data_IF_219921663166
#
_entry.id   IF_219921663166
#
_cell.length_a   1.000
_cell.length_b   1.000
_cell.length_c   1.000
_cell.angle_alpha   90.00
_cell.angle_beta   90.00
_cell.angle_gamma   90.00
#
_symmetry.space_group_name_H-M   'P 1'
#
loop_
_entity.id
_entity.type
_entity.pdbx_description
1 polymer ?
#
# COMPACT_ATOMS: atom_id res chain seq x y z
N UNK A 1 15.03 -33.55 33.55
CA UNK A 1 13.59 -32.97 33.04
C UNK A 1 13.84 -31.96 33.11
N UNK A 2 13.81 -30.47 32.14
CA UNK A 2 14.28 -29.31 33.38
C UNK A 2 12.62 -28.39 33.74
N UNK A 3 12.39 -27.82 34.67
CA UNK A 3 11.34 -26.80 34.87
C UNK A 3 11.18 -25.63 34.12
N UNK A 4 12.37 -25.38 33.58
CA UNK A 4 12.84 -24.34 32.81
C UNK A 4 12.03 -24.30 31.01
N UNK A 5 11.14 -25.11 30.78
CA UNK A 5 10.69 -25.65 29.44
C UNK A 5 8.96 -25.19 29.47
N UNK A 6 8.51 -25.92 30.80
CA UNK A 6 7.63 -24.91 30.85
C UNK A 6 7.00 -24.00 31.28
N UNK A 7 7.58 -23.01 31.60
CA UNK A 7 7.61 -21.65 31.57
C UNK A 7 7.89 -20.31 30.54
N UNK A 8 8.71 -21.35 29.17
CA UNK A 8 9.00 -20.73 28.20
C UNK A 8 7.42 -20.96 27.22
N UNK A 9 6.90 -21.89 27.23
CA UNK A 9 5.57 -22.33 27.05
C UNK A 9 4.55 -21.39 27.18
N UNK A 10 4.26 -20.52 28.76
CA UNK A 10 3.66 -19.74 29.29
C UNK A 10 3.61 -18.73 28.45
N UNK A 11 5.08 -17.97 28.33
CA UNK A 11 5.22 -17.11 27.60
C UNK A 11 4.78 -17.13 25.91
N UNK A 12 4.76 -18.15 25.49
CA UNK A 12 4.59 -18.12 23.97
C UNK A 12 3.01 -18.56 23.79
N UNK A 13 2.57 -18.62 25.06
CA UNK A 13 0.95 -19.21 24.83
C UNK A 13 0.08 -17.37 25.50
N UNK A 14 1.47 -16.60 26.43
CA UNK A 14 1.10 -15.08 26.73
C UNK A 14 1.22 -14.06 25.70
N UNK A 15 1.93 -14.40 24.96
CA UNK A 15 2.08 -13.77 23.64
C UNK A 15 1.02 -13.32 22.54
N UNK A 16 0.11 -12.28 22.52
CA UNK A 16 -1.05 -11.80 22.22
C UNK A 16 -1.23 -12.32 20.79
N UNK A 17 -2.58 -12.80 20.85
CA UNK A 17 -3.25 -12.74 19.03
C UNK A 17 -2.45 -12.37 18.07
N UNK A 18 -1.90 -12.55 17.16
CA UNK A 18 -1.04 -12.30 16.31
C UNK A 18 -1.95 -10.98 15.72
N UNK A 19 -1.41 -9.56 16.21
CA UNK A 19 -2.63 -8.77 15.97
C UNK A 19 -2.14 -8.12 15.00
N UNK A 20 -2.57 -8.12 13.68
CA UNK A 20 -2.05 -7.59 12.14
C UNK A 20 -2.74 -6.42 12.96
N UNK A 21 -1.13 -5.38 12.75
CA UNK A 21 -0.41 -3.83 12.67
C UNK A 21 -1.35 -3.14 11.89
N UNK A 22 -1.80 -1.77 12.25
CA UNK A 22 -1.88 -1.25 11.00
C UNK A 22 -0.89 -0.71 10.56
N UNK A 23 -0.90 0.06 8.72
CA UNK A 23 -0.09 1.00 8.43
C UNK A 23 -0.20 2.33 8.66
N UNK A 24 1.11 2.59 8.91
CA UNK A 24 1.51 3.95 9.36
C UNK A 24 2.47 4.76 7.85
N UNK A 25 2.23 6.36 7.86
CA UNK A 25 3.30 7.10 7.16
C UNK A 25 4.20 6.61 7.33
N UNK A 26 5.59 6.65 6.70
CA UNK A 26 7.25 6.65 6.97
C UNK A 26 7.25 8.04 7.18
N UNK A 27 7.73 8.67 7.90
CA UNK A 27 8.25 10.50 7.77
C UNK A 27 9.34 10.63 7.32
N UNK A 28 10.42 9.49 7.14
CA UNK A 28 11.45 10.29 5.62
C UNK A 28 10.72 9.74 3.83
N UNK A 29 9.63 8.81 3.66
CA UNK A 29 9.03 8.69 2.62
C UNK A 29 9.30 10.20 1.23
N UNK A 30 9.60 9.48 0.62
CA UNK A 30 10.23 10.63 -0.94
C UNK A 30 8.48 11.36 -1.15
N UNK A 31 8.90 12.41 -1.62
CA UNK A 31 7.32 12.56 -1.88
C UNK A 31 7.37 13.18 -3.64
N UNK A 32 6.29 12.53 -4.07
CA UNK A 32 6.04 13.12 -5.58
C UNK A 32 4.97 13.11 -5.79
N UNK A 33 4.82 14.23 -6.90
CA UNK A 33 3.23 14.50 -6.91
C UNK A 33 2.88 13.70 -8.43
N UNK A 34 1.63 13.63 -8.25
CA UNK A 34 0.80 12.71 -9.02
C UNK A 34 -0.34 13.03 -9.69
N UNK A 35 -0.76 13.78 -10.73
CA UNK A 35 -1.61 14.57 -11.49
C UNK A 35 -3.22 13.80 -11.39
N UNK A 36 -3.32 12.58 -11.23
CA UNK A 36 -4.58 11.80 -11.21
C UNK A 36 -4.33 10.71 -9.60
N UNK A 37 -4.87 10.99 -8.78
CA UNK A 37 -5.50 10.45 -7.23
C UNK A 37 -6.23 10.20 -6.80
N UNK A 38 -7.08 8.88 -6.53
CA UNK A 38 -8.18 8.83 -5.54
C UNK A 38 -7.78 7.35 -4.64
N UNK A 39 -8.56 6.86 -3.80
CA UNK A 39 -9.29 6.11 -3.64
C UNK A 39 -9.82 5.31 -3.30
N UNK A 40 -10.32 4.31 -3.54
CA UNK A 40 -11.70 3.57 -3.47
C UNK A 40 -11.50 2.02 -2.74
N UNK A 41 -12.73 1.84 -1.76
CA UNK A 41 -12.79 0.88 -1.38
C UNK A 41 -13.94 -0.14 -1.72
N UNK A 42 -13.78 -1.67 -1.60
CA UNK A 42 -14.81 -2.76 -2.14
C UNK A 42 -14.81 -3.81 -1.45
N UNK A 43 -15.16 -3.79 -0.09
CA UNK A 43 -15.29 -4.83 0.91
C UNK A 43 -13.43 -4.52 1.46
N UNK A 44 -12.85 -5.50 1.15
CA UNK A 44 -11.37 -5.50 1.85
C UNK A 44 -10.56 -5.33 0.77
N UNK A 45 -11.18 -4.50 -0.14
CA UNK A 45 -9.93 -4.61 -1.54
C UNK A 45 -9.57 -2.84 -1.39
N UNK A 46 -8.40 -2.39 -1.43
CA UNK A 46 -8.19 -1.00 -1.64
C UNK A 46 -7.96 -0.71 -3.17
N UNK A 47 -8.53 0.34 -3.98
CA UNK A 47 -8.89 0.48 -5.45
C UNK A 47 -7.95 1.84 -5.49
N UNK A 48 -6.57 1.68 -6.23
CA UNK A 48 -6.17 3.19 -6.49
C UNK A 48 -6.13 3.91 -7.70
N UNK A 49 -7.17 4.51 -7.87
CA UNK A 49 -7.13 5.27 -9.26
C UNK A 49 -6.33 6.02 -9.85
N UNK A 50 -5.96 6.59 -10.73
CA UNK A 50 -4.43 6.88 -11.74
C UNK A 50 -4.81 7.31 -12.81
N UNK A 51 -4.02 7.84 -13.34
CA UNK A 51 -3.88 8.46 -14.81
C UNK A 51 -2.56 7.37 -15.22
N UNK A 52 -2.68 7.39 -16.70
CA UNK A 52 -1.16 6.50 -17.02
C UNK A 52 -0.10 7.32 -16.21
N UNK A 53 0.08 8.35 -16.74
CA UNK A 53 1.40 9.15 -16.03
C UNK A 53 1.70 8.66 -14.29
N UNK A 54 0.98 8.66 -13.43
CA UNK A 54 0.62 8.30 -12.36
C UNK A 54 1.22 6.67 -12.49
N UNK A 55 0.26 5.71 -12.78
CA UNK A 55 0.69 4.63 -13.10
C UNK A 55 1.92 4.11 -13.51
N UNK A 56 2.82 5.01 -14.41
CA UNK A 56 4.04 4.94 -14.59
C UNK A 56 5.14 5.16 -13.22
N UNK A 57 4.84 6.61 -12.23
CA UNK A 57 4.85 6.92 -11.07
C UNK A 57 4.77 5.40 -10.03
N UNK A 58 3.36 4.99 -10.51
CA UNK A 58 3.53 3.70 -9.59
C UNK A 58 4.34 2.77 -9.66
N UNK A 59 4.38 2.19 -10.56
CA UNK A 59 6.03 1.17 -10.99
C UNK A 59 7.20 1.91 -10.55
N UNK A 60 7.81 2.57 -10.80
CA UNK A 60 8.99 3.22 -10.38
C UNK A 60 8.69 3.19 -8.64
N UNK A 61 8.04 3.59 -8.19
CA UNK A 61 7.82 3.65 -6.72
C UNK A 61 8.08 2.10 -6.30
N UNK A 62 7.00 1.47 -6.68
CA UNK A 62 7.52 -0.18 -6.16
C UNK A 62 8.92 -0.52 -6.73
N UNK A 63 9.47 0.05 -7.61
CA UNK A 63 10.94 -0.77 -8.21
C UNK A 63 12.01 -0.32 -7.36
N UNK A 64 11.76 1.06 -6.67
CA UNK A 64 13.09 1.85 -5.67
C UNK A 64 13.13 1.30 -4.25
N UNK A 65 11.75 0.40 -4.03
CA UNK A 65 11.36 -0.39 -2.64
C UNK A 65 11.76 0.71 -1.68
N UNK A 66 11.81 1.79 -1.89
CA UNK A 66 11.65 3.52 -0.77
C UNK A 66 10.17 3.28 -0.29
N UNK A 67 10.09 3.89 0.83
CA UNK A 67 8.76 4.55 1.35
C UNK A 67 8.16 5.65 0.21
N UNK A 68 7.18 6.15 -0.19
CA UNK A 68 6.67 6.93 -0.80
C UNK A 68 5.50 7.74 -0.35
N UNK A 69 5.51 9.03 -0.56
CA UNK A 69 4.34 9.87 -0.17
C UNK A 69 3.77 10.59 -1.51
N UNK A 70 3.24 9.92 -1.97
CA UNK A 70 2.04 10.16 -3.61
C UNK A 70 1.38 11.39 -3.10
N UNK A 71 1.17 12.39 -3.61
CA UNK A 71 0.13 13.51 -3.89
C UNK A 71 -0.82 13.82 -4.79
N UNK A 72 -1.68 13.48 -4.82
CA UNK A 72 -2.36 14.08 -5.94
C UNK A 72 -3.63 15.12 -5.30
N UNK A 73 -4.19 15.77 -6.40
CA UNK A 73 -5.34 16.37 -6.14
C UNK A 73 -6.65 15.86 -5.35
N UNK A 74 -7.04 15.22 -5.26
CA UNK A 74 -7.77 14.71 -4.40
C UNK A 74 -7.68 13.88 -2.70
N UNK A 75 -6.43 13.37 -3.19
CA UNK A 75 -6.01 12.25 -1.90
C UNK A 75 -4.47 12.25 -1.87
N UNK A 76 -4.08 12.33 -0.50
CA UNK A 76 -2.47 11.94 -0.70
C UNK A 76 -2.38 10.06 -0.45
N UNK A 77 -1.60 9.06 -1.12
CA UNK A 77 -1.24 8.12 -0.25
C UNK A 77 -0.09 8.01 0.05
N UNK A 78 0.41 7.30 1.11
CA UNK A 78 1.51 6.86 1.63
C UNK A 78 1.52 5.07 1.45
N UNK A 79 2.77 4.89 0.40
CA UNK A 79 3.39 3.81 0.15
C UNK A 79 4.56 2.86 0.85
N UNK A 80 4.22 1.89 1.83
CA UNK A 80 5.74 1.56 2.58
C UNK A 80 5.42 0.19 2.35
N UNK A 81 6.64 -0.14 1.75
CA UNK A 81 7.56 -1.47 1.42
C UNK A 81 7.08 -1.96 3.06
N UNK A 82 6.83 -3.49 2.94
CA UNK A 82 7.22 -4.26 4.53
C UNK A 82 7.23 -5.77 4.36
N UNK A 83 7.64 -6.62 5.14
CA UNK A 83 7.64 -7.83 5.21
C UNK A 83 6.62 -8.18 6.22
N UNK A 84 5.98 -7.61 7.07
CA UNK A 84 4.99 -7.52 7.96
C UNK A 84 3.62 -7.36 7.70
N UNK A 85 2.61 -8.48 8.17
CA UNK A 85 1.20 -7.92 8.19
C UNK A 85 0.71 -7.00 8.82
N UNK A 86 -0.28 -6.26 7.67
CA UNK A 86 -0.36 -4.89 8.23
C UNK A 86 -1.84 -4.54 7.38
N UNK A 87 -2.47 -3.73 8.06
CA UNK A 87 -3.84 -3.31 7.26
C UNK A 87 -3.42 -2.23 6.72
N UNK A 88 -3.99 -1.54 5.81
CA UNK A 88 -4.18 -0.16 4.82
C UNK A 88 -5.32 0.40 5.89
N UNK A 89 -4.57 1.61 6.08
CA UNK A 89 -5.58 2.60 7.16
C UNK A 89 -5.92 4.14 6.42
N UNK A 90 -6.85 4.87 6.60
CA UNK A 90 -7.07 5.88 5.86
C UNK A 90 -7.60 6.82 7.60
N UNK A 91 -6.88 8.08 7.45
CA UNK A 91 -6.89 8.98 8.40
C UNK A 91 -7.33 10.16 7.38
N UNK A 92 -8.35 10.72 7.89
CA UNK A 92 -8.69 11.64 6.87
C UNK A 92 -8.21 12.88 7.13
N UNK A 93 -7.45 13.21 7.95
CA UNK A 93 -6.13 14.41 8.00
C UNK A 93 -4.92 14.25 7.08
N UNK A 94 -4.29 13.04 6.98
CA UNK A 94 -3.56 12.54 5.82
C UNK A 94 -3.33 11.32 4.94
N UNK A 95 -4.32 11.00 4.57
CA UNK A 95 -5.08 10.54 3.50
C UNK A 95 -4.49 8.92 4.06
N UNK A 96 -4.20 8.13 2.59
CA UNK A 96 -4.10 6.67 3.26
C UNK A 96 -2.68 6.52 3.30
N UNK A 97 -2.36 5.32 4.47
CA UNK A 97 -1.40 4.71 4.61
C UNK A 97 -1.58 3.45 4.15
N UNK A 98 -0.99 2.62 2.93
CA UNK A 98 -0.87 1.39 2.62
C UNK A 98 0.60 0.66 2.49
N UNK A 99 0.49 -0.85 3.24
CA UNK A 99 1.75 -1.45 3.05
C UNK A 99 1.76 -2.25 1.86
N UNK A 100 2.89 -2.32 1.33
CA UNK A 100 3.18 -2.99 -0.15
C UNK A 100 3.93 -4.17 0.50
N UNK A 101 3.76 -5.12 0.25
CA UNK A 101 4.53 -6.63 0.78
C UNK A 101 5.14 -6.67 -0.86
N UNK A 102 6.69 -7.55 -0.42
CA UNK A 102 7.32 -7.73 -1.41
C UNK A 102 6.84 -8.72 -3.08
N UNK A 103 5.57 -9.04 -2.85
CA UNK A 103 4.67 -9.53 -4.02
C UNK A 103 4.09 -8.65 -4.88
N UNK A 104 3.34 -7.76 -4.11
CA UNK A 104 2.46 -6.10 -4.54
C UNK A 104 3.40 -5.74 -4.96
N UNK A 105 4.65 -5.41 -4.24
CA UNK A 105 5.75 -4.77 -5.35
C UNK A 105 6.07 -4.91 -6.39
N UNK A 106 6.41 -6.17 -6.49
CA UNK A 106 6.91 -7.22 -7.61
C UNK A 106 5.89 -6.85 -8.96
N UNK A 107 4.80 -7.31 -8.87
CA UNK A 107 3.03 -6.96 -9.53
C UNK A 107 3.51 -5.72 -10.01
N UNK A 108 3.12 -4.79 -9.01
CA UNK A 108 3.37 -3.25 -9.01
C UNK A 108 4.44 -2.75 -9.90
N UNK A 109 5.29 -3.00 -9.97
CA UNK A 109 6.37 -2.87 -10.51
C UNK A 109 6.69 -3.17 -11.98
N UNK A 110 5.69 -3.69 -12.19
CA UNK A 110 5.38 -4.60 -13.93
C UNK A 110 3.85 -3.55 -14.38
N UNK A 111 3.65 -2.96 -13.82
CA UNK A 111 2.56 -2.44 -13.89
C UNK A 111 2.58 -1.55 -15.13
N UNK A 112 1.73 -1.68 -16.47
CA UNK A 112 1.85 -1.12 -17.65
C UNK A 112 0.84 0.37 -17.72
N UNK A 113 1.22 1.55 -17.97
CA UNK A 113 0.46 2.80 -18.25
C UNK A 113 -0.81 2.45 -18.78
N UNK A 114 -1.51 1.40 -19.73
CA UNK A 114 -2.43 1.23 -20.30
C UNK A 114 -3.62 1.90 -19.64
N UNK A 115 -4.84 2.34 -19.80
CA UNK A 115 -5.71 2.46 -19.28
C UNK A 115 -6.27 0.69 -19.19
N UNK A 116 -7.07 0.59 -17.88
CA UNK A 116 -7.38 -0.24 -17.31
C UNK A 116 -7.34 -0.93 -15.94
N UNK A 117 -8.07 -2.17 -15.28
CA UNK A 117 -7.85 -2.15 -14.12
C UNK A 117 -7.05 -3.61 -13.63
N UNK A 118 -5.82 -2.83 -13.36
CA UNK A 118 -5.16 -4.10 -12.93
C UNK A 118 -4.89 -4.42 -11.63
N UNK A 119 -5.43 -5.78 -11.08
CA UNK A 119 -5.11 -6.71 -9.96
C UNK A 119 -3.61 -6.73 -9.39
N UNK A 120 -2.93 -6.37 -8.33
CA UNK A 120 -2.07 -6.51 -7.52
C UNK A 120 -1.85 -7.49 -6.56
N UNK A 121 -3.16 -7.32 -6.10
CA UNK A 121 -3.20 -8.57 -4.88
C UNK A 121 -4.77 -8.82 -4.79
N UNK A 122 -5.35 -9.78 -4.06
CA UNK A 122 -6.73 -9.90 -3.10
C UNK A 122 -7.07 -8.59 -2.59
N UNK A 123 -6.18 -7.67 -2.01
CA UNK A 123 -6.21 -6.75 -1.46
C UNK A 123 -5.80 -5.62 -1.83
N UNK A 124 -5.38 -5.26 -3.25
CA UNK A 124 -5.15 -3.99 -3.72
C UNK A 124 -5.10 -4.27 -5.62
N UNK A 125 -6.17 -3.16 -6.09
CA UNK A 125 -6.09 -2.73 -7.36
C UNK A 125 -5.57 -1.88 -7.65
N UNK A 126 -5.24 -1.49 -8.87
CA UNK A 126 -4.83 0.01 -9.54
C UNK A 126 -5.57 0.00 -10.67
N UNK A 127 -6.45 1.12 -10.76
CA UNK A 127 -7.56 1.18 -11.74
C UNK A 127 -6.72 2.02 -12.49
N UNK A 128 -6.53 2.45 -13.76
CA UNK A 128 -5.77 3.32 -14.49
C UNK A 128 -6.93 4.05 -15.83
N UNK A 129 -7.10 5.14 -15.45
CA UNK A 129 -8.09 6.13 -16.46
C UNK A 129 -7.37 6.95 -17.48
N UNK A 130 -7.99 6.77 -18.55
CA UNK A 130 -7.85 8.13 -19.47
C UNK A 130 -7.51 9.37 -18.66
N UNK A 131 -6.66 10.35 -19.20
CA UNK A 131 -6.81 11.41 -18.47
C UNK A 131 -8.18 12.27 -19.45
N UNK A 132 -9.13 12.54 -18.76
CA UNK A 132 -10.01 13.14 -19.39
C UNK A 132 -9.52 14.49 -20.30
N UNK A 133 -10.03 14.38 -21.63
CA UNK A 133 -9.44 15.57 -22.50
C UNK A 133 -10.22 16.79 -22.33
N UNK A 134 -9.96 17.48 -22.11
CA UNK A 134 -10.30 19.06 -21.90
C UNK A 134 -11.56 19.51 -22.88
N UNK A 135 -12.96 19.52 -22.97
CA UNK A 135 -13.23 19.41 -24.02
C UNK A 135 -13.89 21.13 -23.55
#
# INVERSE_FOLDING_TARGET
MGLFSAVKNVVDKLGGSSTVRLASPDPHAVEVSVDHLSVHTAGGLIILVTSPAGAQILSEVARSGEPAQLRGPQTTVHLSPTTKEQRPVHDPKKGWAIPLSPAERETLSQLNAEPGDYEISESLAVSVEPTPEES
#
